data_IF_233551305505
#
_entry.id   IF_233551305505
#
_cell.length_a   1.000
_cell.length_b   1.000
_cell.length_c   1.000
_cell.angle_alpha   90.00
_cell.angle_beta   90.00
_cell.angle_gamma   90.00
#
_symmetry.space_group_name_H-M   'P 1'
#
loop_
_entity.id
_entity.type
_entity.pdbx_description
1 polymer ?
#
# COMPACT_ATOMS: atom_id res chain seq x y z
N UNK A 1 9.28 -37.12 -22.41
CA UNK A 1 10.29 -35.47 -22.37
C UNK A 1 9.70 -34.88 -23.65
N UNK A 2 9.26 -34.11 -24.09
CA UNK A 2 9.37 -33.15 -24.82
C UNK A 2 9.55 -31.77 -24.35
N UNK A 3 10.78 -31.33 -24.85
CA UNK A 3 11.72 -30.01 -24.34
C UNK A 3 12.22 -29.52 -25.65
N UNK A 4 11.57 -28.35 -25.81
CA UNK A 4 12.02 -27.39 -26.70
C UNK A 4 11.15 -27.14 -27.85
N UNK A 5 11.11 -25.93 -28.39
CA UNK A 5 10.40 -26.10 -29.93
C UNK A 5 11.12 -26.64 -31.11
N UNK A 6 10.31 -27.30 -31.74
CA UNK A 6 10.35 -27.63 -33.21
C UNK A 6 10.10 -27.04 -34.22
N UNK A 7 10.74 -26.42 -35.65
CA UNK A 7 10.27 -25.76 -36.26
C UNK A 7 10.41 -27.40 -37.54
N UNK A 8 9.46 -26.98 -38.01
CA UNK A 8 9.50 -28.31 -39.54
C UNK A 8 8.71 -27.34 -40.81
N UNK A 9 9.97 -27.22 -41.33
CA UNK A 9 9.73 -26.53 -43.01
C UNK A 9 10.06 -27.85 -44.11
N UNK A 10 9.26 -27.45 -45.08
CA UNK A 10 9.62 -28.28 -46.27
C UNK A 10 9.60 -27.60 -47.56
N UNK A 11 11.00 -28.04 -48.14
CA UNK A 11 11.27 -27.36 -49.63
C UNK A 11 10.90 -28.60 -50.91
N UNK A 12 10.04 -28.20 -51.85
CA UNK A 12 9.47 -28.72 -52.71
C UNK A 12 10.45 -28.37 -53.68
N UNK A 13 10.56 -29.55 -54.55
CA UNK A 13 11.54 -29.89 -55.92
C UNK A 13 10.54 -30.34 -56.99
N UNK A 14 10.42 -29.83 -58.35
CA UNK A 14 10.21 -30.63 -59.28
C UNK A 14 11.68 -31.02 -60.44
N UNK A 15 12.31 -32.33 -60.22
CA UNK A 15 12.98 -32.97 -60.89
C UNK A 15 12.29 -32.56 -62.58
N UNK A 16 13.51 -32.49 -63.64
CA UNK A 16 13.21 -32.25 -64.92
C UNK A 16 11.94 -33.42 -65.50
N UNK A 17 12.10 -34.66 -64.74
CA UNK A 17 11.38 -35.91 -64.87
C UNK A 17 10.26 -36.03 -64.47
N UNK A 18 9.79 -35.08 -63.74
CA UNK A 18 8.29 -34.85 -63.59
C UNK A 18 8.00 -35.42 -61.84
N UNK A 19 8.89 -36.16 -61.53
CA UNK A 19 8.63 -36.36 -60.12
C UNK A 19 8.93 -35.24 -59.08
N UNK A 20 7.99 -34.81 -58.45
CA UNK A 20 7.64 -34.33 -57.12
C UNK A 20 8.66 -34.72 -56.10
N UNK A 21 9.92 -33.99 -54.93
CA UNK A 21 10.56 -34.51 -54.27
C UNK A 21 10.44 -33.48 -53.10
N UNK A 22 10.61 -33.71 -52.04
CA UNK A 22 10.43 -32.84 -51.17
C UNK A 22 11.57 -33.45 -50.24
N UNK A 23 12.43 -32.11 -49.56
CA UNK A 23 13.55 -32.07 -48.28
C UNK A 23 12.73 -31.60 -47.45
N UNK A 24 12.41 -32.56 -46.16
CA UNK A 24 12.01 -31.89 -44.55
C UNK A 24 13.01 -31.91 -44.03
N UNK A 25 12.66 -30.50 -43.37
CA UNK A 25 14.27 -29.78 -42.15
C UNK A 25 13.13 -29.86 -40.93
N UNK A 26 13.90 -30.27 -40.24
CA UNK A 26 13.29 -30.15 -39.08
C UNK A 26 14.77 -29.23 -38.21
N UNK A 27 14.23 -27.99 -37.93
CA UNK A 27 15.25 -27.10 -37.35
C UNK A 27 14.95 -26.87 -35.64
N UNK A 28 15.64 -27.21 -34.49
CA UNK A 28 15.85 -26.52 -33.55
C UNK A 28 16.06 -25.12 -32.97
N UNK A 29 15.59 -24.20 -32.56
CA UNK A 29 15.79 -22.88 -32.47
C UNK A 29 15.38 -22.34 -30.97
N UNK A 30 16.39 -21.57 -30.63
CA UNK A 30 15.85 -20.60 -29.44
C UNK A 30 14.91 -19.42 -29.76
N UNK A 31 13.76 -19.15 -29.38
CA UNK A 31 13.12 -18.01 -29.72
C UNK A 31 13.32 -17.03 -28.59
N UNK A 32 14.48 -15.81 -29.05
CA UNK A 32 14.15 -14.93 -28.11
C UNK A 32 13.49 -13.99 -27.84
N UNK A 33 12.64 -13.57 -26.78
CA UNK A 33 11.48 -12.35 -26.42
C UNK A 33 11.97 -11.46 -26.27
N UNK A 34 11.72 -10.26 -26.45
CA UNK A 34 12.22 -9.54 -25.86
C UNK A 34 10.78 -8.30 -24.94
N UNK A 35 10.41 -9.11 -23.87
CA UNK A 35 9.28 -7.96 -23.21
C UNK A 35 10.20 -7.20 -22.32
N UNK A 36 9.14 -5.63 -22.82
CA UNK A 36 9.65 -4.36 -22.31
C UNK A 36 8.58 -3.51 -21.28
N UNK A 37 8.42 -3.82 -20.28
CA UNK A 37 7.51 -3.29 -19.59
C UNK A 37 8.03 -2.13 -18.62
N UNK A 38 7.21 -0.49 -18.59
CA UNK A 38 7.31 0.42 -18.57
C UNK A 38 5.64 1.01 -17.76
N UNK A 39 6.26 1.62 -16.38
CA UNK A 39 4.91 2.62 -16.26
C UNK A 39 5.46 3.81 -16.07
N UNK A 40 4.56 4.25 -16.56
CA UNK A 40 4.41 6.16 -16.77
C UNK A 40 3.92 6.70 -15.70
N UNK A 41 4.29 7.39 -14.93
CA UNK A 41 3.92 8.37 -13.69
C UNK A 41 3.46 9.71 -14.55
N UNK A 42 2.17 10.10 -14.78
CA UNK A 42 1.92 11.78 -14.96
C UNK A 42 1.22 12.28 -13.23
N UNK A 43 1.32 13.04 -13.31
CA UNK A 43 1.17 13.85 -12.27
C UNK A 43 -0.33 14.30 -12.04
N UNK A 44 -1.11 14.25 -11.20
CA UNK A 44 -2.54 14.09 -11.49
C UNK A 44 -2.55 14.67 -9.86
N UNK A 45 -3.62 15.72 -9.42
CA UNK A 45 -3.97 16.30 -8.32
C UNK A 45 -4.82 15.50 -7.11
N UNK A 46 -5.80 14.62 -7.87
CA UNK A 46 -6.09 13.74 -6.73
C UNK A 46 -5.34 12.98 -6.07
N UNK A 47 -4.94 12.06 -6.74
CA UNK A 47 -3.60 11.08 -5.76
C UNK A 47 -2.84 11.95 -5.15
N UNK A 48 -2.34 13.30 -5.73
CA UNK A 48 -1.44 14.13 -4.76
C UNK A 48 -2.21 14.71 -3.59
N UNK A 49 -3.05 15.17 -3.43
CA UNK A 49 -3.93 15.80 -2.19
C UNK A 49 -4.29 14.49 -1.21
N UNK A 50 -5.00 13.26 -1.58
CA UNK A 50 -4.67 11.93 -0.68
C UNK A 50 -3.49 11.67 -0.57
N UNK A 51 -2.48 11.51 -0.69
CA UNK A 51 -1.33 11.39 0.05
C UNK A 51 -0.54 12.36 0.68
N UNK A 52 -1.15 13.97 0.39
CA UNK A 52 -0.44 14.61 1.36
C UNK A 52 -1.37 14.87 2.54
N UNK A 53 -3.08 14.47 2.27
CA UNK A 53 -3.78 14.30 3.54
C UNK A 53 -3.11 13.47 4.73
N UNK A 54 -2.77 12.10 3.70
CA UNK A 54 -2.13 11.27 4.63
C UNK A 54 -0.83 11.75 5.01
N UNK A 55 0.07 12.10 4.61
CA UNK A 55 1.28 12.34 5.41
C UNK A 55 1.20 13.46 6.23
N UNK A 56 -0.05 14.55 5.98
CA UNK A 56 -0.58 15.28 7.17
C UNK A 56 -1.46 14.43 8.62
N UNK A 57 -1.98 13.73 8.43
CA UNK A 57 -2.37 13.00 9.57
C UNK A 57 -1.81 11.82 10.59
N UNK A 58 -0.44 11.63 9.59
CA UNK A 58 0.51 10.62 9.84
C UNK A 58 1.49 11.70 11.21
N UNK A 59 1.59 12.73 10.63
CA UNK A 59 2.59 13.86 11.65
C UNK A 59 1.77 14.02 12.91
N UNK A 60 0.58 14.15 12.90
CA UNK A 60 -0.77 14.49 13.96
C UNK A 60 -0.07 13.07 14.95
N UNK A 61 -0.75 11.73 14.84
CA UNK A 61 -0.14 10.80 15.21
C UNK A 61 1.36 10.82 15.82
N UNK A 62 2.45 11.24 15.51
CA UNK A 62 3.76 11.30 15.67
C UNK A 62 4.13 12.19 16.70
N UNK A 63 3.21 13.27 17.09
CA UNK A 63 3.21 14.10 18.20
C UNK A 63 2.30 13.53 19.02
N UNK A 64 1.30 12.95 19.44
CA UNK A 64 1.04 11.86 20.59
C UNK A 64 1.63 10.79 20.89
N UNK A 65 2.24 10.13 19.85
CA UNK A 65 3.86 9.74 20.32
C UNK A 65 4.49 9.60 21.02
N UNK A 66 5.04 10.90 20.48
CA UNK A 66 6.26 11.61 21.29
C UNK A 66 5.72 12.19 22.53
N UNK A 67 4.14 12.42 22.62
CA UNK A 67 3.83 12.71 24.39
C UNK A 67 3.97 11.68 25.47
N UNK A 68 3.51 10.76 24.73
CA UNK A 68 3.25 9.17 25.40
C UNK A 68 4.43 8.85 25.75
N UNK A 69 5.50 9.24 25.25
CA UNK A 69 7.00 8.50 25.63
C UNK A 69 7.78 9.62 26.28
N UNK A 70 7.38 11.02 26.41
CA UNK A 70 7.81 11.86 26.93
C UNK A 70 7.23 11.79 28.82
N UNK A 71 5.67 11.44 28.74
CA UNK A 71 5.08 11.29 29.83
C UNK A 71 5.73 9.86 30.80
N UNK A 72 5.97 9.07 29.94
CA UNK A 72 5.89 7.87 30.84
C UNK A 72 7.74 7.29 30.71
N UNK A 73 8.42 7.62 30.62
CA UNK A 73 9.65 7.22 29.82
C UNK A 73 10.88 7.95 30.13
N UNK A 74 10.48 9.56 30.25
CA UNK A 74 11.61 10.31 31.21
C UNK A 74 11.57 10.85 32.44
N UNK A 75 12.78 10.36 32.93
CA UNK A 75 12.79 10.76 34.38
C UNK A 75 13.30 12.15 35.33
N UNK A 76 12.24 13.05 34.21
CA UNK A 76 11.63 14.67 34.79
C UNK A 76 10.57 14.74 34.25
N UNK A 77 9.40 13.52 34.33
CA UNK A 77 8.06 13.66 33.65
C UNK A 77 7.49 14.06 34.95
N UNK A 78 7.27 14.02 36.08
CA UNK A 78 6.85 14.74 36.73
C UNK A 78 6.68 16.89 36.60
N UNK A 79 7.76 16.76 36.92
CA UNK A 79 7.99 18.59 36.49
C UNK A 79 7.50 19.25 34.78
N UNK A 80 7.37 18.25 33.59
CA UNK A 80 6.90 18.53 32.72
C UNK A 80 5.11 18.66 32.77
N UNK A 81 4.67 17.43 33.46
CA UNK A 81 3.27 17.33 34.07
C UNK A 81 2.77 18.65 34.40
N UNK A 82 3.91 19.20 35.45
CA UNK A 82 3.38 19.84 36.40
C UNK A 82 3.18 21.47 35.66
N UNK A 83 3.51 21.65 34.50
CA UNK A 83 4.04 22.59 33.57
C UNK A 83 2.80 22.85 32.66
N UNK A 84 1.82 21.27 32.01
CA UNK A 84 1.12 21.24 31.04
C UNK A 84 -0.24 21.40 31.69
N UNK A 85 -0.05 20.44 32.91
CA UNK A 85 -1.07 20.12 33.46
C UNK A 85 -1.94 21.32 34.68
N UNK A 86 -3.05 22.29 34.33
CA UNK A 86 -3.38 23.01 35.36
C UNK A 86 -4.45 22.31 36.19
N UNK A 87 -4.46 22.04 37.29
CA UNK A 87 -5.31 21.15 38.59
C UNK A 87 -6.39 22.34 38.61
N UNK A 88 -7.51 21.94 37.82
CA UNK A 88 -9.06 23.08 37.77
C UNK A 88 -9.45 21.94 38.73
N UNK A 89 -9.67 22.50 40.05
CA UNK A 89 -11.36 22.05 41.02
C UNK A 89 -12.28 22.25 40.45
N UNK A 90 -12.81 21.00 39.79
CA UNK A 90 -14.11 19.99 39.71
C UNK A 90 -15.47 21.16 39.42
N UNK A 91 -15.32 21.92 38.49
CA UNK A 91 -16.94 21.68 37.52
C UNK A 91 -17.78 20.82 36.99
N UNK A 92 -16.74 19.60 37.31
CA UNK A 92 -17.63 18.21 36.99
C UNK A 92 -18.14 17.76 37.68
N UNK A 93 -18.08 17.95 39.22
CA UNK A 93 -18.78 17.42 40.02
C UNK A 93 -20.91 17.82 39.78
N UNK A 94 -21.14 18.98 39.59
CA UNK A 94 -22.07 19.79 39.48
C UNK A 94 -22.87 18.77 38.33
N UNK A 95 -21.84 18.59 36.95
CA UNK A 95 -22.11 18.21 35.83
C UNK A 95 -23.01 16.49 35.96
N UNK A 96 -21.78 15.60 36.86
CA UNK A 96 -22.30 14.42 36.99
C UNK A 96 -23.34 14.37 37.87
N UNK A 97 -23.29 15.29 39.03
CA UNK A 97 -24.94 15.16 39.81
C UNK A 97 -26.16 15.84 39.12
N UNK A 98 -25.86 16.53 37.72
CA UNK A 98 -27.07 16.77 37.30
C UNK A 98 -27.71 16.05 36.61
N UNK A 99 -26.07 15.19 36.13
CA UNK A 99 -26.94 13.68 34.35
C UNK A 99 -27.55 12.75 35.25
N UNK A 100 -27.20 12.60 36.77
CA UNK A 100 -27.48 11.40 37.53
C UNK A 100 -29.04 11.70 37.87
N UNK A 101 -29.03 12.83 38.20
CA UNK A 101 -30.59 13.50 38.63
C UNK A 101 -31.35 13.36 37.54
N UNK A 102 -31.17 13.79 35.99
CA UNK A 102 -32.10 13.46 34.92
C UNK A 102 -32.36 12.14 34.53
N UNK A 103 -31.51 11.12 34.80
CA UNK A 103 -31.61 10.13 34.77
C UNK A 103 -32.63 9.07 35.12
N UNK A 104 -32.55 9.41 36.80
CA UNK A 104 -33.54 8.79 37.92
C UNK A 104 -35.16 9.58 37.68
N UNK A 105 -35.13 10.98 37.11
CA UNK A 105 -36.79 11.35 36.81
C UNK A 105 -37.23 11.07 35.58
N UNK A 106 -36.39 10.40 35.10
CA UNK A 106 -37.42 9.53 33.57
C UNK A 106 -37.45 8.39 33.90
N UNK A 107 -37.61 7.68 34.70
CA UNK A 107 -37.81 6.40 35.17
C UNK A 107 -39.01 6.29 36.07
N UNK A 108 -39.67 7.12 36.19
CA UNK A 108 -40.50 7.26 37.48
C UNK A 108 -41.70 8.17 36.43
#
# INVERSE_FOLDING_TARGET
MREGDNFRFAKYYQSEDGTERQTLHKAKAIRIERIVSGNAGKFNSVPFLIKLVAAFTSVGLATVFCDIILLNFHKGADEYKAKKFEEVPEFTQVWRDRVERCVVVSSL
#
